data_IF_258513966933
#
_entry.id   IF_258513966933
#
_cell.length_a   1.000
_cell.length_b   1.000
_cell.length_c   1.000
_cell.angle_alpha   90.00
_cell.angle_beta   90.00
_cell.angle_gamma   90.00
#
_symmetry.space_group_name_H-M   'P 1'
#
loop_
_entity.id
_entity.type
_entity.pdbx_description
1 polymer ?
#
# COMPACT_ATOMS: atom_id res chain seq x y z
N UNK A 1 31.27 21.64 -65.16
CA UNK A 1 31.26 20.40 -64.47
C UNK A 1 32.67 19.94 -63.66
N UNK A 2 32.37 19.58 -62.18
CA UNK A 2 33.61 18.96 -61.66
C UNK A 2 33.55 17.58 -61.52
N UNK A 3 34.01 16.76 -62.20
CA UNK A 3 34.22 14.94 -61.87
C UNK A 3 35.00 15.10 -60.84
N UNK A 4 34.68 14.47 -59.40
CA UNK A 4 34.87 13.66 -58.57
C UNK A 4 35.26 12.95 -59.19
N UNK A 5 36.59 12.41 -58.96
CA UNK A 5 37.82 10.93 -58.98
C UNK A 5 37.84 10.26 -57.58
N UNK A 6 37.27 9.36 -56.94
CA UNK A 6 37.43 9.33 -55.89
C UNK A 6 38.49 7.59 -56.02
N UNK A 7 39.63 7.44 -55.21
CA UNK A 7 40.35 6.64 -55.22
C UNK A 7 39.78 5.41 -54.59
N UNK A 8 39.78 4.29 -55.11
CA UNK A 8 39.46 3.17 -54.59
C UNK A 8 39.80 3.07 -53.03
N UNK A 9 40.97 3.22 -52.61
CA UNK A 9 41.21 3.49 -50.91
C UNK A 9 40.43 4.59 -50.31
N UNK A 10 39.82 5.77 -51.09
CA UNK A 10 38.84 6.70 -50.58
C UNK A 10 37.33 5.99 -50.65
N UNK A 11 37.69 5.43 -51.14
CA UNK A 11 36.02 4.66 -50.92
C UNK A 11 36.14 4.02 -49.94
N UNK A 12 37.06 2.73 -50.05
CA UNK A 12 37.13 2.07 -48.59
C UNK A 12 37.04 2.87 -47.35
N UNK A 13 37.91 3.54 -47.09
CA UNK A 13 38.16 4.83 -45.99
C UNK A 13 36.44 4.89 -45.36
N UNK A 14 36.05 5.83 -46.62
CA UNK A 14 34.59 6.41 -46.05
C UNK A 14 33.67 5.28 -45.77
N UNK A 15 33.45 4.34 -47.02
CA UNK A 15 32.64 2.98 -46.21
C UNK A 15 32.95 2.13 -45.18
N UNK A 16 34.32 2.81 -44.27
CA UNK A 16 34.83 2.11 -42.88
C UNK A 16 34.21 3.22 -41.93
N UNK A 17 34.16 4.06 -42.72
CA UNK A 17 33.78 5.29 -41.39
C UNK A 17 32.46 5.49 -41.42
N UNK A 18 31.88 5.30 -42.54
CA UNK A 18 30.14 5.08 -42.20
C UNK A 18 29.66 3.34 -41.53
N UNK A 19 30.38 2.82 -41.48
CA UNK A 19 30.12 1.62 -40.94
C UNK A 19 30.55 2.08 -39.01
N UNK A 20 31.29 2.70 -39.11
CA UNK A 20 31.77 3.09 -37.25
C UNK A 20 30.75 3.95 -36.81
N UNK A 21 30.51 4.71 -38.10
CA UNK A 21 28.63 5.93 -37.26
C UNK A 21 27.87 5.21 -37.44
N UNK A 22 27.61 3.78 -37.96
CA UNK A 22 26.52 3.17 -37.82
C UNK A 22 26.41 2.28 -36.99
N UNK A 23 27.54 2.18 -36.63
CA UNK A 23 27.66 0.84 -35.10
C UNK A 23 27.35 1.66 -34.17
N UNK A 24 27.99 3.55 -33.95
CA UNK A 24 28.03 4.31 -33.11
C UNK A 24 26.45 4.44 -32.64
N UNK A 25 25.66 4.86 -33.69
CA UNK A 25 24.62 5.36 -33.47
C UNK A 25 23.34 3.84 -33.34
N UNK A 26 23.77 3.03 -33.54
CA UNK A 26 23.13 1.62 -32.94
C UNK A 26 23.49 1.46 -31.34
N UNK A 27 24.88 1.44 -31.03
CA UNK A 27 25.01 1.65 -29.65
C UNK A 27 24.34 2.62 -28.49
N UNK A 28 24.55 3.89 -29.33
CA UNK A 28 23.47 5.07 -28.92
C UNK A 28 21.93 4.87 -28.66
N UNK A 29 21.67 4.30 -29.67
CA UNK A 29 20.07 4.01 -29.97
C UNK A 29 19.62 2.82 -28.69
N UNK A 30 20.28 1.68 -28.20
CA UNK A 30 20.44 0.76 -27.65
C UNK A 30 20.58 1.57 -26.00
N UNK A 31 21.68 2.18 -25.81
CA UNK A 31 22.08 2.53 -24.97
C UNK A 31 21.02 3.67 -24.00
N UNK A 32 20.25 4.56 -25.15
CA UNK A 32 19.09 5.44 -24.91
C UNK A 32 17.95 5.05 -24.97
N UNK A 33 17.86 3.82 -25.28
CA UNK A 33 16.62 2.48 -24.45
C UNK A 33 16.90 1.73 -23.37
N UNK A 34 17.81 1.45 -22.98
CA UNK A 34 18.28 0.80 -21.14
C UNK A 34 18.90 1.64 -20.08
N UNK A 35 19.81 2.78 -21.03
CA UNK A 35 20.71 3.54 -19.84
C UNK A 35 20.15 4.38 -19.36
N UNK A 36 18.86 4.97 -19.35
CA UNK A 36 18.48 6.32 -18.65
C UNK A 36 17.28 5.16 -17.25
N UNK A 37 17.06 3.90 -17.50
CA UNK A 37 16.54 3.67 -16.46
C UNK A 37 17.47 2.80 -15.40
N UNK A 38 18.44 2.60 -15.99
CA UNK A 38 19.62 2.08 -15.00
C UNK A 38 20.21 2.99 -13.77
N UNK A 39 19.77 4.33 -14.14
CA UNK A 39 20.10 5.34 -12.74
C UNK A 39 19.16 5.72 -12.03
N UNK A 40 17.96 5.81 -12.45
CA UNK A 40 16.36 6.15 -11.88
C UNK A 40 16.31 5.25 -10.58
N UNK A 41 16.16 5.91 -9.49
CA UNK A 41 16.12 4.78 -8.21
C UNK A 41 14.82 4.37 -8.42
N UNK A 42 15.09 2.87 -8.38
CA UNK A 42 13.71 1.90 -8.84
C UNK A 42 12.79 2.68 -7.76
N UNK A 43 11.33 2.68 -8.10
CA UNK A 43 9.99 3.28 -7.47
C UNK A 43 9.77 2.08 -6.33
N UNK A 44 10.04 1.67 -5.31
CA UNK A 44 9.49 1.33 -4.25
C UNK A 44 7.89 1.53 -4.02
N UNK A 45 6.99 0.52 -3.79
CA UNK A 45 5.61 0.37 -3.87
C UNK A 45 5.37 -0.29 -2.66
N UNK A 46 4.22 0.33 -1.85
CA UNK A 46 3.50 -0.65 -0.91
C UNK A 46 2.50 -1.34 -1.17
N UNK A 47 2.27 -2.56 -0.38
CA UNK A 47 1.59 -3.59 -0.92
C UNK A 47 0.20 -3.12 -0.77
N UNK A 48 -0.54 -3.51 -2.42
CA UNK A 48 -1.90 -2.99 -2.43
C UNK A 48 -2.97 -4.10 -2.43
N UNK A 49 -2.48 -4.95 -2.60
CA UNK A 49 -3.09 -6.17 -2.53
C UNK A 49 -2.39 -7.68 -2.65
N UNK A 50 -2.61 -8.72 -2.70
CA UNK A 50 -2.35 -10.10 -2.60
C UNK A 50 -2.91 -10.93 -4.41
N UNK A 51 -1.68 -11.47 -4.89
CA UNK A 51 -2.52 -12.43 -5.44
C UNK A 51 -2.54 -14.13 -5.03
N UNK A 52 -3.84 -14.23 -4.79
CA UNK A 52 -3.66 -15.82 -4.89
C UNK A 52 -5.43 -16.57 -5.59
N UNK A 53 -5.47 -17.17 -5.42
CA UNK A 53 -6.74 -18.29 -5.83
C UNK A 53 -7.53 -18.69 -4.93
N UNK A 54 -7.04 -18.41 -3.51
CA UNK A 54 -7.76 -18.30 -2.60
C UNK A 54 -9.04 -17.07 -2.15
N UNK A 55 -10.32 -17.48 -2.17
CA UNK A 55 -11.48 -16.17 -1.68
C UNK A 55 -10.78 -15.88 -0.48
N UNK A 56 -10.14 -14.39 -0.33
CA UNK A 56 -9.54 -14.36 0.69
C UNK A 56 -9.72 -12.15 0.69
N UNK A 57 -9.17 -12.14 1.80
CA UNK A 57 -9.66 -10.31 1.68
C UNK A 57 -9.58 -9.99 3.11
N UNK A 58 -8.72 -8.84 3.03
CA UNK A 58 -8.56 -8.05 4.42
C UNK A 58 -9.52 -6.42 4.40
N UNK A 59 -10.17 -6.14 5.51
CA UNK A 59 -10.79 -5.24 5.47
C UNK A 59 -9.88 -4.26 6.33
N UNK A 60 -9.86 -2.61 6.51
CA UNK A 60 -9.53 -1.73 7.19
C UNK A 60 -9.52 -0.94 7.55
N UNK A 61 -9.26 -0.63 8.77
CA UNK A 61 -9.75 1.15 9.23
C UNK A 61 -9.02 2.07 9.88
N UNK A 62 -9.27 3.38 8.81
CA UNK A 62 -8.04 4.10 9.07
C UNK A 62 -8.77 4.75 10.46
N UNK A 63 -8.23 4.69 11.74
CA UNK A 63 -8.27 6.05 13.15
C UNK A 63 -7.81 7.04 12.85
N UNK A 64 -7.69 8.34 12.66
CA UNK A 64 -7.68 9.89 12.67
C UNK A 64 -8.47 10.75 13.48
N UNK A 65 -9.78 10.35 13.96
CA UNK A 65 -9.89 11.56 14.37
C UNK A 65 -11.54 10.51 14.79
N UNK A 66 -12.17 11.04 16.23
CA UNK A 66 -13.80 10.68 16.23
C UNK A 66 -13.24 9.03 16.98
N UNK A 67 -14.40 8.76 17.82
CA UNK A 67 -13.95 7.15 18.33
C UNK A 67 -15.86 6.89 17.74
N UNK A 68 -16.60 7.90 17.82
CA UNK A 68 -18.38 7.65 18.07
C UNK A 68 -18.58 6.25 17.14
N UNK A 69 -18.14 6.21 16.28
CA UNK A 69 -18.95 4.45 16.00
C UNK A 69 -17.37 3.64 15.96
N UNK A 70 -16.74 3.57 16.79
CA UNK A 70 -16.09 2.65 17.04
C UNK A 70 -16.67 1.23 17.46
N UNK A 71 -17.53 1.67 18.82
CA UNK A 71 -18.05 0.59 19.23
C UNK A 71 -19.15 -0.59 18.39
N UNK A 72 -20.07 0.16 17.66
CA UNK A 72 -20.91 -0.35 16.78
C UNK A 72 -19.64 -0.81 15.67
N UNK A 73 -18.36 -0.56 15.27
CA UNK A 73 -17.27 -1.49 14.57
C UNK A 73 -17.44 -2.72 15.25
N UNK A 74 -16.89 -2.97 16.33
CA UNK A 74 -16.25 -3.59 16.89
C UNK A 74 -17.53 -5.24 16.83
N UNK A 75 -18.51 -4.86 16.99
CA UNK A 75 -19.98 -5.36 17.47
C UNK A 75 -20.34 -6.12 16.21
N UNK A 76 -20.43 -5.39 15.24
CA UNK A 76 -20.96 -5.77 14.09
C UNK A 76 -19.30 -6.91 13.60
N UNK A 77 -18.09 -6.72 13.98
CA UNK A 77 -17.18 -7.25 13.59
C UNK A 77 -17.28 -8.58 13.82
N UNK A 78 -17.22 -8.55 15.17
CA UNK A 78 -17.78 -9.71 16.36
C UNK A 78 -18.91 -10.82 15.82
N UNK A 79 -20.42 -9.96 15.68
CA UNK A 79 -21.55 -10.47 15.11
C UNK A 79 -20.87 -11.29 13.63
N UNK A 80 -20.16 -10.98 13.05
CA UNK A 80 -19.92 -11.76 11.34
C UNK A 80 -18.69 -12.80 11.67
N UNK A 81 -17.87 -12.89 12.84
CA UNK A 81 -16.53 -13.05 13.26
C UNK A 81 -15.89 -13.01 12.33
N UNK A 82 -15.72 -11.98 12.03
CA UNK A 82 -14.31 -11.15 11.68
C UNK A 82 -13.71 -10.65 12.28
N UNK A 83 -11.67 -10.62 12.15
CA UNK A 83 -11.14 -9.57 12.50
C UNK A 83 -10.13 -9.42 11.16
N UNK A 84 -10.03 -8.02 11.78
CA UNK A 84 -9.17 -7.52 10.86
C UNK A 84 -8.21 -6.27 11.34
N UNK A 85 -8.07 -4.78 10.57
CA UNK A 85 -6.81 -4.62 11.02
C UNK A 85 -7.11 -2.99 11.07
N UNK A 86 -7.08 -2.45 12.07
CA UNK A 86 -6.85 -0.95 12.34
C UNK A 86 -5.88 -0.11 12.62
N UNK A 87 -5.95 0.84 11.68
CA UNK A 87 -4.60 2.09 11.57
C UNK A 87 -4.44 2.97 12.48
N UNK A 88 -3.45 3.45 13.61
CA UNK A 88 -3.65 4.31 14.51
C UNK A 88 -2.90 5.20 14.37
N UNK A 89 -3.58 6.81 14.09
CA UNK A 89 -3.01 8.07 14.81
C UNK A 89 -2.49 7.49 16.03
N UNK A 90 -1.20 8.24 16.33
CA UNK A 90 -0.42 8.56 18.11
C UNK A 90 -1.29 9.22 18.47
N UNK A 91 -1.92 10.22 18.27
CA UNK A 91 -2.74 11.14 18.75
C UNK A 91 -4.05 10.29 19.40
N UNK A 92 -4.60 9.83 18.18
CA UNK A 92 -5.72 9.36 18.46
C UNK A 92 -5.86 7.88 19.84
N UNK A 93 -4.30 7.09 19.40
CA UNK A 93 -4.03 6.24 20.80
C UNK A 93 -4.06 6.91 22.32
N UNK A 94 -3.44 8.15 21.93
CA UNK A 94 -3.30 9.00 22.99
C UNK A 94 -4.65 8.95 23.62
N UNK A 95 -5.57 9.13 23.34
CA UNK A 95 -6.83 10.05 23.10
C UNK A 95 -7.53 8.98 23.82
N UNK A 96 -8.01 7.74 23.63
CA UNK A 96 -8.86 6.49 23.41
C UNK A 96 -7.90 5.12 23.39
N UNK A 97 -7.27 5.35 24.71
CA UNK A 97 -6.11 3.99 25.21
C UNK A 97 -7.03 2.74 24.91
N UNK A 98 -8.12 2.67 25.77
CA UNK A 98 -9.53 1.82 26.12
C UNK A 98 -9.91 0.82 24.68
N UNK A 99 -10.01 2.04 23.48
CA UNK A 99 -10.38 1.38 22.35
C UNK A 99 -9.37 0.61 21.75
N UNK A 100 -7.86 1.12 21.70
CA UNK A 100 -6.93 0.38 21.18
C UNK A 100 -6.93 -0.68 22.28
N UNK A 101 -6.81 -1.39 23.48
CA UNK A 101 -6.68 -2.05 24.35
C UNK A 101 -7.78 -2.99 23.33
N UNK A 102 -8.96 -2.15 23.94
CA UNK A 102 -10.52 -3.52 23.54
C UNK A 102 -10.12 -4.27 21.94
N UNK A 103 -9.50 -3.32 20.70
CA UNK A 103 -9.43 -3.53 19.56
C UNK A 103 -8.06 -5.29 19.51
N UNK A 104 -7.36 -4.83 20.77
CA UNK A 104 -6.64 -6.00 21.01
C UNK A 104 -6.97 -7.02 21.36
N UNK A 105 -7.93 -6.84 22.22
CA UNK A 105 -8.07 -8.36 23.08
C UNK A 105 -9.23 -8.46 22.35
N UNK A 106 -10.63 -8.21 21.80
CA UNK A 106 -11.21 -8.44 20.73
C UNK A 106 -10.24 -9.35 19.41
N UNK A 107 -9.08 -8.93 19.36
CA UNK A 107 -8.04 -9.71 18.80
C UNK A 107 -7.88 -9.59 17.04
N UNK A 108 -8.55 -8.33 17.12
CA UNK A 108 -8.28 -7.61 15.90
C UNK A 108 -6.31 -6.77 15.88
N UNK A 109 -5.55 -7.09 14.51
CA UNK A 109 -4.44 -6.07 14.37
C UNK A 109 -5.02 -4.93 14.55
N UNK A 110 -3.44 -4.40 15.29
CA UNK A 110 -3.13 -2.98 15.65
C UNK A 110 -2.24 -2.70 14.83
N UNK A 111 -2.28 -1.65 13.73
CA UNK A 111 -1.15 -1.42 12.40
C UNK A 111 -0.80 0.45 13.28
N UNK A 112 0.15 1.22 12.51
CA UNK A 112 0.55 2.03 12.57
C UNK A 112 0.08 3.07 11.91
N UNK A 113 -0.25 4.23 12.04
CA UNK A 113 -0.93 5.46 10.72
C UNK A 113 -0.05 6.61 11.44
N UNK A 114 1.12 6.37 11.49
CA UNK A 114 1.77 7.78 12.03
C UNK A 114 1.38 8.36 13.16
N UNK A 115 2.10 9.58 13.95
CA UNK A 115 1.73 10.24 15.13
C UNK A 115 1.08 11.01 15.10
N UNK A 116 1.58 11.90 13.78
CA UNK A 116 0.44 13.33 14.21
C UNK A 116 0.01 13.59 12.53
N UNK A 117 -0.32 12.59 11.48
CA UNK A 117 -0.83 12.43 10.35
C UNK A 117 -0.34 13.34 9.52
N UNK A 118 1.06 13.78 9.13
CA UNK A 118 1.63 14.56 8.10
C UNK A 118 2.01 14.11 7.02
N UNK A 119 2.00 15.00 5.76
CA UNK A 119 2.06 13.78 4.67
C UNK A 119 3.67 13.39 4.59
N UNK A 120 3.90 12.16 4.82
CA UNK A 120 5.10 11.16 5.19
C UNK A 120 6.09 11.28 4.19
N UNK A 121 5.37 11.78 2.61
CA UNK A 121 6.59 11.86 1.62
C UNK A 121 7.45 13.45 1.74
N UNK A 122 6.99 14.20 2.31
CA UNK A 122 7.99 15.63 2.93
C UNK A 122 8.92 15.52 4.16
N UNK A 123 8.63 14.61 4.72
CA UNK A 123 9.30 14.73 5.97
C UNK A 123 10.96 13.95 5.41
N UNK A 124 11.77 14.16 6.67
CA UNK A 124 13.59 13.72 6.73
C UNK A 124 13.14 12.08 6.70
N UNK A 125 14.26 11.38 6.70
CA UNK A 125 14.47 10.38 7.50
C UNK A 125 14.18 10.12 8.96
N UNK A 126 14.77 10.71 9.55
CA UNK A 126 14.45 11.30 11.11
C UNK A 126 13.22 11.39 11.19
N UNK A 127 12.98 12.43 10.75
CA UNK A 127 11.09 12.84 11.38
C UNK A 127 10.42 11.14 10.89
N UNK A 128 10.20 10.87 9.81
CA UNK A 128 10.21 9.71 9.47
C UNK A 128 9.70 8.75 10.48
N UNK A 129 10.76 7.99 11.21
CA UNK A 129 11.62 7.30 12.30
C UNK A 129 10.49 7.64 13.16
N UNK A 130 10.94 8.69 13.77
CA UNK A 130 10.22 9.73 14.94
C UNK A 130 8.45 9.10 14.45
N UNK A 131 7.97 9.68 13.58
CA UNK A 131 6.38 9.26 13.73
C UNK A 131 5.75 8.05 13.68
N UNK A 132 6.91 7.18 13.22
CA UNK A 132 6.58 5.74 13.15
C UNK A 132 7.01 5.30 14.51
N UNK A 133 8.21 5.53 15.09
CA UNK A 133 8.48 4.75 16.34
C UNK A 133 7.74 5.11 17.51
N UNK A 134 6.69 6.57 17.35
CA UNK A 134 6.26 6.91 19.05
C UNK A 134 5.28 6.53 18.52
N UNK A 135 4.60 6.10 17.63
CA UNK A 135 2.94 5.33 17.06
C UNK A 135 3.43 3.96 17.69
N UNK A 136 4.28 3.50 17.32
CA UNK A 136 4.55 2.04 17.64
C UNK A 136 5.00 1.64 19.08
N UNK A 137 5.49 2.61 19.45
CA UNK A 137 5.59 2.31 21.13
C UNK A 137 4.34 2.67 21.94
N UNK A 138 3.48 3.34 21.51
CA UNK A 138 2.09 3.82 22.04
C UNK A 138 1.72 2.58 22.35
N UNK A 139 1.53 2.10 21.06
CA UNK A 139 0.66 0.95 20.35
C UNK A 139 1.02 -0.48 21.54
N UNK A 140 2.67 -0.47 21.60
CA UNK A 140 3.16 -1.72 22.13
C UNK A 140 2.82 -1.62 23.81
N UNK A 141 2.70 -0.36 24.21
CA UNK A 141 2.61 0.52 25.51
C UNK A 141 1.25 -0.20 26.62
N UNK A 142 0.44 -0.46 25.28
CA UNK A 142 -1.43 -0.94 25.58
C UNK A 142 -1.10 -1.96 25.34
N UNK A 143 -0.46 -2.91 24.05
CA UNK A 143 -1.42 -4.28 23.55
C UNK A 143 -0.22 -5.23 23.92
N UNK A 144 1.04 -4.46 24.32
CA UNK A 144 2.15 -5.22 24.68
C UNK A 144 2.91 -6.16 23.30
N UNK A 145 2.20 -5.72 21.89
CA UNK A 145 2.61 -6.24 20.86
C UNK A 145 2.81 -5.06 19.76
N UNK A 146 4.49 -5.20 19.24
CA UNK A 146 4.61 -4.15 18.52
C UNK A 146 3.57 -4.56 16.95
N UNK A 147 3.63 -3.29 16.33
CA UNK A 147 2.60 -3.25 14.99
C UNK A 147 3.84 -3.72 14.11
N UNK A 148 3.28 -3.88 13.47
CA UNK A 148 4.20 -5.03 12.35
C UNK A 148 3.65 -4.21 10.49
N UNK A 149 2.78 -3.29 10.34
CA UNK A 149 2.09 -3.17 9.93
C UNK A 149 1.79 -1.70 9.74
N UNK A 150 2.09 -0.47 8.83
CA UNK A 150 2.34 0.78 8.85
C UNK A 150 1.23 1.83 7.47
N UNK A 151 0.51 2.07 7.35
CA UNK A 151 -0.24 2.58 6.51
C UNK A 151 -0.07 4.54 6.39
N UNK A 152 0.63 5.37 5.45
CA UNK A 152 0.35 6.68 5.41
C UNK A 152 -0.45 7.10 5.51
N UNK A 153 -0.78 8.28 6.01
CA UNK A 153 -1.12 9.53 6.14
C UNK A 153 -1.96 9.45 4.32
N UNK A 154 -3.24 9.87 3.93
CA UNK A 154 -3.58 10.60 2.70
C UNK A 154 -2.88 9.47 1.71
N UNK A 155 -2.58 8.19 1.84
CA UNK A 155 -1.63 7.15 0.91
C UNK A 155 -0.52 8.13 0.08
N UNK A 156 0.01 9.22 1.31
CA UNK A 156 1.71 10.04 0.55
C UNK A 156 2.62 8.73 0.90
N UNK A 157 3.20 8.67 0.16
CA UNK A 157 5.07 8.22 -0.18
C UNK A 157 5.58 8.14 -0.79
N UNK A 158 6.77 8.08 -1.05
CA UNK A 158 8.01 7.88 -1.60
C UNK A 158 8.72 7.21 -1.02
N UNK A 159 9.88 6.78 -1.77
CA UNK A 159 10.93 5.53 -2.04
C UNK A 159 11.98 5.90 -0.42
N UNK A 160 12.16 7.08 0.10
CA UNK A 160 12.16 7.13 1.54
C UNK A 160 11.69 6.77 2.59
N UNK A 161 9.97 7.02 2.68
CA UNK A 161 9.40 6.44 3.47
C UNK A 161 9.12 4.78 3.77
N UNK A 162 9.44 4.03 2.63
CA UNK A 162 8.98 2.62 2.20
C UNK A 162 10.31 2.05 3.02
N UNK A 163 11.16 2.83 2.74
CA UNK A 163 12.50 2.05 2.84
C UNK A 163 12.77 2.41 4.77
N UNK A 164 12.36 3.40 5.40
CA UNK A 164 12.35 3.92 6.53
C UNK A 164 11.65 2.94 7.60
N UNK A 165 10.35 2.92 6.63
CA UNK A 165 9.73 2.09 7.48
C UNK A 165 10.25 0.28 7.32
N UNK A 166 10.29 -0.71 6.25
CA UNK A 166 11.08 -1.40 6.30
C UNK A 166 12.26 -1.56 7.30
N UNK A 167 13.21 -0.58 7.19
CA UNK A 167 14.25 -0.77 7.97
C UNK A 167 13.85 -0.70 9.59
N UNK A 168 12.53 -0.10 9.91
CA UNK A 168 11.60 -0.73 11.64
C UNK A 168 11.08 -1.55 11.78
N UNK A 169 11.15 -2.42 10.14
CA UNK A 169 10.54 -3.75 10.48
C UNK A 169 8.66 -3.25 9.98
N UNK A 170 8.54 -2.21 9.51
CA UNK A 170 7.16 -2.02 8.88
C UNK A 170 6.94 -2.80 7.65
N UNK A 171 5.51 -3.30 6.72
CA UNK A 171 5.30 -4.08 5.80
C UNK A 171 4.32 -2.32 5.78
N UNK A 172 4.90 -1.65 4.19
CA UNK A 172 4.09 -0.63 4.01
C UNK A 172 2.58 -0.39 3.27
N UNK A 173 1.04 -0.58 3.86
CA UNK A 173 -0.23 -1.05 2.87
C UNK A 173 -0.30 0.22 2.45
N UNK A 174 -1.07 0.01 1.11
CA UNK A 174 -2.06 0.60 0.69
C UNK A 174 -3.41 0.00 0.63
N UNK A 175 -4.65 -0.08 0.09
CA UNK A 175 -5.63 -0.39 -0.60
C UNK A 175 -5.91 -0.53 -2.04
N UNK A 176 -6.30 -1.87 -2.90
CA UNK A 176 -6.87 -1.85 -4.19
C UNK A 176 -8.23 -1.29 -4.19
N UNK A 177 -8.94 -1.27 -2.56
CA UNK A 177 -10.33 -0.90 -2.84
C UNK A 177 -10.69 0.16 -2.20
N UNK A 178 -10.89 1.58 -2.39
CA UNK A 178 -11.58 2.36 -1.32
C UNK A 178 -12.80 2.28 -1.35
N UNK A 179 -13.40 2.79 -0.15
CA UNK A 179 -14.74 2.20 -0.16
C UNK A 179 -15.73 3.94 -0.15
N UNK A 180 -14.69 4.95 -0.56
CA UNK A 180 -15.30 6.33 -0.53
C UNK A 180 -16.07 6.38 1.01
N UNK A 181 -15.87 5.85 2.23
CA UNK A 181 -17.03 5.77 3.01
C UNK A 181 -17.01 7.70 3.52
N UNK A 182 -15.99 8.27 4.00
CA UNK A 182 -15.70 9.40 4.03
C UNK A 182 -16.45 10.54 3.16
N UNK A 183 -16.93 10.43 1.96
CA UNK A 183 -17.62 11.46 1.18
C UNK A 183 -19.09 11.21 1.71
N UNK A 184 -19.42 10.23 2.56
CA UNK A 184 -21.04 10.36 2.87
C UNK A 184 -22.17 10.71 1.89
N UNK A 185 -21.73 9.53 0.66
CA UNK A 185 -23.11 9.32 -0.28
C UNK A 185 -24.29 8.12 -0.10
N UNK A 186 -23.77 7.78 1.26
CA UNK A 186 -25.28 7.14 1.94
C UNK A 186 -24.38 5.69 2.11
N UNK A 187 -25.03 4.53 2.62
CA UNK A 187 -24.83 2.87 2.83
C UNK A 187 -24.62 2.42 1.43
N UNK A 188 -25.56 2.80 0.33
CA UNK A 188 -25.99 1.69 -0.38
C UNK A 188 -24.48 2.13 -1.50
N UNK A 189 -23.90 2.89 -2.40
CA UNK A 189 -23.08 3.53 -2.93
C UNK A 189 -21.84 3.09 -2.27
N UNK A 190 -21.78 2.58 -0.69
CA UNK A 190 -20.39 2.32 0.35
C UNK A 190 -20.37 0.83 -0.59
N UNK A 191 -21.39 0.05 -0.17
CA UNK A 191 -21.61 -1.39 -0.13
C UNK A 191 -21.39 -2.02 -1.65
N UNK A 192 -22.19 -1.06 -2.88
CA UNK A 192 -22.14 -1.87 -4.12
C UNK A 192 -20.77 -1.38 -4.69
N UNK A 193 -20.15 -0.17 -3.96
CA UNK A 193 -18.67 0.21 -4.30
C UNK A 193 -17.86 -1.29 -4.35
N UNK A 194 -17.63 -1.56 -2.88
CA UNK A 194 -16.80 -2.69 -2.09
C UNK A 194 -16.86 -4.17 -3.18
N UNK A 195 -18.17 -4.40 -2.91
CA UNK A 195 -18.46 -5.75 -3.45
C UNK A 195 -18.61 -5.60 -5.02
N UNK A 196 -18.53 -4.96 -5.75
CA UNK A 196 -18.27 -4.80 -7.46
C UNK A 196 -16.66 -4.70 -7.49
N UNK A 197 -15.80 -4.23 -6.93
CA UNK A 197 -14.39 -4.02 -7.10
C UNK A 197 -13.48 -5.07 -6.34
N UNK A 198 -13.99 -5.59 -5.41
CA UNK A 198 -13.35 -6.64 -4.50
C UNK A 198 -12.60 -7.43 -5.54
N UNK A 199 -11.40 -8.45 -5.50
CA UNK A 199 -10.93 -9.77 -5.63
C UNK A 199 -10.24 -10.32 -4.97
N UNK A 200 -10.03 -11.58 -4.87
CA UNK A 200 -9.26 -12.12 -4.73
C UNK A 200 -7.79 -11.71 -3.80
N UNK A 201 -7.46 -11.55 -3.06
CA UNK A 201 -6.22 -11.11 -1.97
C UNK A 201 -6.36 -8.92 -1.89
N UNK A 202 -7.64 -8.89 -2.25
CA UNK A 202 -7.65 -7.22 -1.92
C UNK A 202 -7.95 -6.77 -0.91
N UNK A 203 -7.50 -5.56 -0.59
CA UNK A 203 -7.00 -4.64 0.41
C UNK A 203 -8.56 -3.61 0.15
N UNK A 204 -9.20 -3.69 1.67
CA UNK A 204 -10.36 -2.81 1.16
C UNK A 204 -9.94 -1.51 2.56
N UNK A 205 -9.80 0.08 1.78
CA UNK A 205 -10.05 0.73 2.94
C UNK A 205 -11.33 1.41 3.67
N UNK A 206 -11.26 1.04 4.73
CA UNK A 206 -12.63 2.07 5.49
C UNK A 206 -12.48 3.22 6.49
N UNK A 207 -12.99 4.05 7.05
CA UNK A 207 -12.77 4.89 8.20
C UNK A 207 -13.66 4.87 9.38
N UNK A 208 -12.70 4.78 10.96
CA UNK A 208 -13.58 4.65 12.19
C UNK A 208 -14.46 5.58 12.22
N UNK A 209 -14.85 6.81 11.75
CA UNK A 209 -15.51 7.86 11.90
C UNK A 209 -16.53 7.99 10.90
N UNK A 210 -16.46 7.08 9.97
CA UNK A 210 -17.58 7.17 8.68
C UNK A 210 -19.27 7.12 9.15
N UNK A 211 -20.01 8.11 8.63
CA UNK A 211 -21.13 8.98 9.37
C UNK A 211 -21.93 7.35 9.36
N UNK A 212 -21.68 6.62 8.18
CA UNK A 212 -22.71 5.55 8.18
C UNK A 212 -22.51 4.27 8.18
N UNK A 213 -21.38 4.14 9.10
CA UNK A 213 -20.36 2.75 9.21
C UNK A 213 -21.69 1.72 9.97
N UNK A 214 -22.42 1.70 11.04
CA UNK A 214 -23.00 1.23 11.59
C UNK A 214 -24.14 0.53 10.29
N UNK A 215 -24.65 1.22 9.73
CA UNK A 215 -25.42 0.60 8.17
C UNK A 215 -24.85 -0.07 7.44
N UNK A 216 -23.83 0.28 6.56
CA UNK A 216 -23.43 -0.14 5.63
C UNK A 216 -22.28 -1.42 5.82
N UNK A 217 -21.22 -1.18 7.08
CA UNK A 217 -20.65 -2.57 7.49
C UNK A 217 -21.06 -3.66 7.52
N UNK A 218 -22.20 -4.19 8.19
CA UNK A 218 -23.20 -5.42 8.21
C UNK A 218 -23.01 -6.16 6.73
N UNK A 219 -23.62 -4.73 5.84
CA UNK A 219 -24.09 -5.36 4.61
C UNK A 219 -23.05 -5.52 4.05
N UNK A 220 -21.84 -5.01 4.02
CA UNK A 220 -20.32 -5.63 3.57
C UNK A 220 -19.94 -6.73 3.74
N UNK A 221 -19.64 -6.90 5.20
CA UNK A 221 -19.36 -7.85 5.92
C UNK A 221 -20.53 -9.60 5.34
N UNK A 222 -21.46 -9.25 5.53
CA UNK A 222 -22.76 -10.16 4.90
C UNK A 222 -22.36 -10.66 3.11
N UNK A 223 -22.06 -9.65 2.22
CA UNK A 223 -22.19 -9.82 0.84
C UNK A 223 -20.71 -10.56 0.38
N UNK A 224 -19.79 -10.06 1.28
CA UNK A 224 -18.79 -10.63 1.14
C UNK A 224 -18.27 -12.22 1.60
N UNK A 225 -18.90 -11.99 2.16
CA UNK A 225 -19.16 -13.68 3.38
C UNK A 225 -19.80 -14.70 2.21
N UNK A 226 -21.13 -14.21 1.84
CA UNK A 226 -21.89 -14.78 0.80
C UNK A 226 -21.58 -15.11 -0.83
N UNK A 227 -20.59 -14.48 -1.18
CA UNK A 227 -19.49 -14.87 -2.14
C UNK A 227 -18.61 -15.75 -1.81
N UNK A 228 -18.62 -15.77 -0.82
CA UNK A 228 -17.65 -17.02 -0.05
C UNK A 228 -16.41 -16.58 0.53
N UNK A 229 -16.02 -15.09 0.63
CA UNK A 229 -14.95 -14.75 1.21
C UNK A 229 -14.72 -14.20 2.34
N UNK A 230 -13.12 -15.36 3.20
CA UNK A 230 -12.78 -14.85 3.70
C UNK A 230 -12.21 -13.64 4.47
N UNK A 231 -12.26 -13.20 5.40
CA UNK A 231 -12.20 -11.76 5.71
C UNK A 231 -11.01 -12.04 6.96
N UNK A 232 -10.01 -11.56 6.47
CA UNK A 232 -8.40 -11.43 7.37
C UNK A 232 -8.20 -10.25 7.93
N UNK A 233 -7.44 -10.44 9.39
CA UNK A 233 -6.41 -9.30 9.56
C UNK A 233 -5.17 -9.32 8.24
N UNK A 234 -4.38 -7.98 8.06
CA UNK A 234 -3.52 -7.17 6.44
C UNK A 234 -2.13 -8.42 6.85
N UNK A 235 -1.79 -8.69 7.95
CA UNK A 235 -0.80 -9.43 8.37
C UNK A 235 -0.64 -11.31 7.91
N UNK A 236 -1.71 -11.20 7.69
CA UNK A 236 -2.39 -13.14 7.96
C UNK A 236 -2.45 -12.78 5.99
N UNK A 237 -3.05 -11.81 4.77
CA UNK A 237 -3.07 -12.12 4.03
C UNK A 237 -1.78 -11.53 3.12
N UNK A 238 -0.99 -10.86 3.56
CA UNK A 238 0.45 -10.55 2.91
C UNK A 238 1.54 -11.28 2.72
N UNK A 239 2.16 -11.49 2.09
CA UNK A 239 3.25 -12.53 1.78
C UNK A 239 4.75 -11.70 2.43
N UNK A 240 5.00 -12.91 3.53
CA UNK A 240 6.28 -11.89 4.00
C UNK A 240 7.25 -12.36 3.56
N UNK A 241 7.53 -13.15 2.75
CA UNK A 241 9.20 -13.65 2.08
C UNK A 241 9.00 -14.22 0.74
N UNK A 242 9.84 -14.38 -0.22
CA UNK A 242 9.91 -14.98 -1.65
C UNK A 242 8.73 -14.52 -2.74
N UNK A 243 8.43 -12.91 -2.53
CA UNK A 243 7.20 -12.44 -3.61
C UNK A 243 8.02 -11.50 -4.73
N UNK A 244 7.62 -10.77 -5.94
CA UNK A 244 7.86 -9.84 -6.25
C UNK A 244 6.93 -8.99 -5.90
N UNK A 245 6.67 -7.47 -6.49
CA UNK A 245 5.71 -6.56 -6.83
C UNK A 245 5.59 -6.13 -7.99
N UNK A 246 4.36 -6.42 -8.67
CA UNK A 246 4.37 -6.01 -9.70
C UNK A 246 3.73 -4.30 -10.21
N UNK A 247 3.78 -3.70 -11.02
CA UNK A 247 3.79 -2.49 -11.08
C UNK A 247 2.65 -1.76 -10.24
N UNK A 248 1.29 -2.17 -10.29
CA UNK A 248 0.58 -1.91 -9.69
C UNK A 248 0.40 -1.89 -7.78
N UNK A 249 1.25 -2.34 -7.28
CA UNK A 249 2.07 -3.23 -5.76
C UNK A 249 0.95 -4.37 -5.80
N UNK A 250 0.97 -4.90 -6.03
CA UNK A 250 0.18 -6.59 -5.88
C UNK A 250 1.63 -6.74 -5.65
N UNK A 251 1.28 -8.07 -4.73
CA UNK A 251 2.65 -9.50 -4.18
C UNK A 251 2.29 -10.15 -5.10
N UNK A 252 2.67 -10.87 -5.83
CA UNK A 252 3.43 -12.04 -6.51
C UNK A 252 3.71 -13.25 -6.21
N UNK A 253 3.37 -14.22 -5.46
CA UNK A 253 4.73 -15.16 -4.95
C UNK A 253 5.52 -15.37 -6.12
N UNK A 254 6.80 -15.75 -5.74
CA UNK A 254 7.96 -16.55 -6.30
C UNK A 254 7.49 -17.84 -6.72
N UNK A 255 7.31 -18.78 -7.59
CA UNK A 255 7.55 -20.40 -7.90
C UNK A 255 8.92 -21.01 -7.36
#
# INVERSE_FOLDING_TARGET
MKIWVFSKRSVVVIALLLVILLIGIVYFLNLGRGGLNVFAPQRRLPIYSVETSEKVVAISFDAAWGDEFTDDILDALDKYNVKTTFFLVGFWVDKYPDWVKEMHERGHEVGNHSSTHPHMSKLSKADIAKELKVTGDKIFEITGVQPTVFRPPFGDYNNLLIETAEELGYYTIQWDVDSLDWKEMGVQPVVDRVTRNVKNGSIILFHNNAKYVAEFLPLVLERLQEQGYKIVPISDLIIKENYIMDPSGRQVPKP
#
